data_IF_493585079592
#
_entry.id   IF_493585079592
#
_cell.length_a   1.000
_cell.length_b   1.000
_cell.length_c   1.000
_cell.angle_alpha   90.00
_cell.angle_beta   90.00
_cell.angle_gamma   90.00
#
_symmetry.space_group_name_H-M   'P 1'
#
loop_
_entity.id
_entity.type
_entity.pdbx_description
1 polymer ?
#
# COMPACT_ATOMS: atom_id res chain seq x y z
N UNK A 1 -18.67 12.09 8.54
CA UNK A 1 -19.00 11.41 7.45
C UNK A 1 -19.21 9.75 7.88
N UNK A 2 -20.29 9.09 7.32
CA UNK A 2 -20.63 7.89 7.71
C UNK A 2 -19.85 7.55 7.02
N UNK A 3 -19.31 6.18 7.90
CA UNK A 3 -18.13 5.28 7.80
C UNK A 3 -18.47 4.58 6.21
N UNK A 4 -18.07 4.59 5.26
CA UNK A 4 -18.58 3.62 4.06
C UNK A 4 -18.50 2.45 4.31
N UNK A 5 -19.61 1.61 3.80
CA UNK A 5 -19.87 0.26 4.56
C UNK A 5 -19.61 -0.31 3.16
N UNK A 6 -18.56 -1.01 3.93
CA UNK A 6 -17.83 -2.94 2.95
C UNK A 6 -18.74 -3.77 2.57
N UNK A 7 -18.57 -4.67 2.10
CA UNK A 7 -18.93 -5.58 1.70
C UNK A 7 -18.10 -6.63 2.35
N UNK A 8 -18.41 -7.24 3.62
CA UNK A 8 -17.64 -8.17 4.16
C UNK A 8 -17.63 -9.51 3.75
N UNK A 9 -17.69 -10.43 3.15
CA UNK A 9 -17.93 -11.27 1.56
C UNK A 9 -16.49 -11.40 1.20
N UNK A 10 -16.12 -10.38 0.53
CA UNK A 10 -14.98 -9.90 -0.11
C UNK A 10 -13.70 -10.16 1.05
N UNK A 11 -12.51 -10.29 0.17
CA UNK A 11 -11.24 -10.95 0.97
C UNK A 11 -10.55 -9.39 1.68
N UNK A 12 -10.14 -9.95 2.79
CA UNK A 12 -9.84 -8.55 4.02
C UNK A 12 -8.02 -7.78 3.34
N UNK A 13 -7.94 -6.99 3.13
CA UNK A 13 -6.46 -6.65 2.66
C UNK A 13 -6.24 -5.52 3.06
N UNK A 14 -5.17 -5.05 4.00
CA UNK A 14 -4.79 -4.03 4.65
C UNK A 14 -3.96 -3.15 3.87
N UNK A 15 -4.24 -1.88 3.75
CA UNK A 15 -3.80 -0.48 3.41
C UNK A 15 -2.86 0.01 4.19
N UNK A 16 -1.36 0.24 3.90
CA UNK A 16 -0.39 0.83 4.76
C UNK A 16 0.67 2.04 4.61
N UNK A 17 -0.19 3.25 4.83
CA UNK A 17 0.28 4.06 4.00
C UNK A 17 1.60 4.60 4.93
N UNK A 18 2.71 4.57 4.01
CA UNK A 18 4.31 5.44 4.78
C UNK A 18 4.23 6.44 4.54
N UNK A 19 3.59 7.70 3.76
CA UNK A 19 3.56 8.53 2.64
C UNK A 19 4.07 8.65 1.02
N UNK A 20 4.50 9.68 0.86
CA UNK A 20 4.44 9.48 -0.90
C UNK A 20 3.80 10.02 -1.66
N UNK A 21 3.47 10.59 -2.91
CA UNK A 21 2.89 11.15 -3.71
C UNK A 21 1.33 10.60 -3.76
N UNK A 22 1.22 9.02 -3.75
CA UNK A 22 0.18 8.54 -3.74
C UNK A 22 -1.09 8.87 -2.95
N UNK A 23 -0.26 9.35 -2.00
CA UNK A 23 -1.61 9.79 -0.70
C UNK A 23 -1.53 11.26 -0.16
N UNK A 24 -1.34 11.85 -1.41
CA UNK A 24 -1.22 13.80 -1.47
C UNK A 24 -2.36 13.66 -2.15
N UNK A 25 -2.40 15.23 -1.35
CA UNK A 25 -3.39 16.46 -2.24
C UNK A 25 -3.07 17.58 -2.55
N UNK A 26 -3.12 18.41 -3.41
CA UNK A 26 -2.96 19.80 -4.22
C UNK A 26 -3.91 20.58 -3.30
N UNK A 27 -2.86 21.48 -2.18
CA UNK A 27 -3.54 22.76 -1.58
C UNK A 27 -3.79 23.46 -2.64
N UNK A 28 -4.64 23.56 -3.97
CA UNK A 28 -4.47 24.43 -4.57
C UNK A 28 -4.65 26.31 -4.44
N UNK A 29 -4.81 26.70 -3.08
CA UNK A 29 -4.03 27.56 -2.59
C UNK A 29 -2.87 28.35 -2.39
N UNK A 30 -2.17 27.52 -2.09
CA UNK A 30 -0.82 27.45 -1.70
C UNK A 30 -0.03 26.80 -2.83
N UNK A 31 -0.31 25.68 -3.44
CA UNK A 31 0.42 24.59 -4.74
C UNK A 31 0.92 23.74 -3.83
N UNK A 32 1.38 23.70 -2.38
CA UNK A 32 1.55 22.72 -1.82
C UNK A 32 1.12 21.16 -1.85
N UNK A 33 1.72 20.31 -1.92
CA UNK A 33 2.04 19.15 -1.87
C UNK A 33 1.49 18.42 -0.12
N UNK A 34 0.36 18.21 0.06
CA UNK A 34 0.51 17.77 1.32
C UNK A 34 -0.33 16.55 1.75
N UNK A 35 0.51 15.92 2.67
CA UNK A 35 0.08 14.37 2.74
C UNK A 35 -1.16 14.39 3.80
N UNK A 36 -2.01 14.50 3.16
CA UNK A 36 -3.59 14.77 3.98
C UNK A 36 -4.15 12.93 3.05
N UNK A 37 -3.89 11.96 3.86
CA UNK A 37 -4.87 11.32 3.52
C UNK A 37 -5.34 10.03 4.32
N UNK A 38 -6.85 10.17 4.82
CA UNK A 38 -7.45 9.32 5.44
C UNK A 38 -8.38 8.31 4.67
N UNK A 39 -8.16 6.99 5.41
CA UNK A 39 -8.42 5.65 4.31
C UNK A 39 -9.86 5.90 3.64
N UNK A 40 -10.75 6.52 4.45
CA UNK A 40 -12.23 7.26 3.48
C UNK A 40 -11.94 7.92 2.59
N UNK A 41 -11.23 8.72 2.62
CA UNK A 41 -10.70 9.41 1.26
C UNK A 41 -10.01 8.82 0.27
N UNK A 42 -9.58 7.89 0.32
CA UNK A 42 -8.91 7.03 -0.69
C UNK A 42 -10.34 6.14 -0.97
N UNK A 43 -10.88 5.22 -0.10
CA UNK A 43 -11.92 4.64 -0.90
C UNK A 43 -13.21 5.36 -1.63
N UNK A 44 -12.87 7.36 -1.14
CA UNK A 44 -14.10 8.13 -2.37
C UNK A 44 -13.06 8.28 -3.38
N UNK A 45 -12.10 8.39 -3.37
CA UNK A 45 -11.00 8.65 -4.48
C UNK A 45 -10.99 7.28 -5.58
N UNK A 46 -10.72 6.46 -5.20
CA UNK A 46 -11.14 4.79 -6.01
C UNK A 46 -12.26 3.92 -5.52
N UNK A 47 -13.22 4.25 -5.90
CA UNK A 47 -14.05 3.53 -5.30
C UNK A 47 -14.44 2.06 -6.13
N UNK A 48 -13.92 1.75 -6.95
CA UNK A 48 -13.28 0.32 -7.48
C UNK A 48 -12.89 -0.14 -6.60
N UNK A 49 -11.78 -0.17 -5.86
CA UNK A 49 -11.41 -0.67 -4.76
C UNK A 49 -12.51 -1.52 -3.89
N UNK A 50 -13.74 -0.99 -3.26
CA UNK A 50 -14.83 -1.38 -2.58
C UNK A 50 -15.31 -3.23 -3.41
N UNK A 51 -14.91 -2.79 -5.02
CA UNK A 51 -15.80 -4.49 -5.47
C UNK A 51 -14.43 -5.66 -5.94
N UNK A 52 -13.25 -5.07 -4.93
CA UNK A 52 -12.36 -5.98 -5.08
C UNK A 52 -11.71 -6.78 -3.85
N UNK A 53 -12.06 -5.80 -2.90
CA UNK A 53 -11.52 -6.43 -1.56
C UNK A 53 -11.71 -5.18 -0.28
N UNK A 54 -12.29 -6.14 0.98
CA UNK A 54 -12.83 -5.32 2.15
C UNK A 54 -10.81 -4.64 3.05
N UNK A 55 -10.94 -3.61 2.78
CA UNK A 55 -10.14 -2.36 3.20
C UNK A 55 -9.99 -1.80 4.24
N UNK A 56 -8.95 -2.47 5.31
CA UNK A 56 -8.55 -1.95 6.50
C UNK A 56 -7.27 -1.07 6.05
N UNK A 57 -7.34 0.41 6.45
CA UNK A 57 -6.04 1.28 5.99
C UNK A 57 -5.56 2.01 7.56
N UNK A 58 -4.05 1.54 7.63
CA UNK A 58 -2.76 1.92 8.50
C UNK A 58 -2.27 3.02 8.18
N UNK A 59 -2.09 3.99 8.99
CA UNK A 59 -1.15 5.43 8.47
C UNK A 59 0.21 5.02 9.49
N UNK A 60 1.31 4.85 9.19
CA UNK A 60 2.35 4.25 9.78
C UNK A 60 3.24 5.77 10.08
N UNK A 61 3.31 6.21 9.06
CA UNK A 61 3.67 7.87 8.90
C UNK A 61 2.80 8.23 7.73
N UNK A 62 3.80 9.64 7.82
CA UNK A 62 3.92 10.49 6.26
C UNK A 62 5.36 11.12 5.93
N UNK A 63 6.28 10.22 5.47
CA UNK A 63 7.86 10.10 5.09
C UNK A 63 7.87 10.11 3.68
N UNK A 64 8.73 10.98 3.51
CA UNK A 64 9.39 11.08 1.91
C UNK A 64 9.98 9.87 1.93
N UNK A 65 10.57 9.38 0.82
CA UNK A 65 10.88 7.90 0.93
C UNK A 65 12.31 7.94 1.25
N UNK A 66 13.09 8.79 0.78
CA UNK A 66 14.41 9.40 1.35
C UNK A 66 14.85 9.16 2.48
N UNK A 67 13.51 9.69 3.25
CA UNK A 67 13.84 9.82 4.53
C UNK A 67 13.57 7.97 5.84
N UNK A 68 13.52 7.15 4.45
CA UNK A 68 13.11 5.68 5.03
C UNK A 68 14.60 5.46 6.10
N UNK A 69 14.55 4.73 7.11
CA UNK A 69 15.59 3.89 7.47
C UNK A 69 14.94 2.58 8.52
N UNK A 70 16.08 1.30 8.82
CA UNK A 70 15.98 0.29 9.15
C UNK A 70 14.70 0.45 9.97
N UNK A 71 14.72 0.94 10.96
CA UNK A 71 14.19 0.94 11.84
C UNK A 71 12.09 1.48 11.29
N UNK A 72 12.22 1.69 10.36
CA UNK A 72 10.95 2.12 9.56
C UNK A 72 10.13 0.51 8.82
N UNK A 73 11.27 0.15 7.86
CA UNK A 73 11.22 -1.02 7.90
C UNK A 73 10.81 -2.53 8.79
N UNK A 74 11.35 -2.43 10.21
CA UNK A 74 11.41 -3.00 11.15
C UNK A 74 9.77 -2.96 11.48
N UNK A 75 9.19 -1.49 11.16
CA UNK A 75 7.58 -1.12 12.17
C UNK A 75 6.66 -1.47 10.92
N UNK A 76 7.01 -1.87 9.66
CA UNK A 76 6.59 -2.10 8.41
C UNK A 76 6.38 -3.84 8.42
N UNK A 77 7.65 -4.25 8.74
CA UNK A 77 7.32 -6.12 8.62
C UNK A 77 6.20 -6.09 9.72
N UNK A 78 6.47 -5.34 11.10
CA UNK A 78 5.61 -5.82 12.53
C UNK A 78 3.69 -4.96 12.15
N UNK A 79 3.87 -4.34 11.18
CA UNK A 79 2.38 -3.87 10.58
C UNK A 79 1.85 -4.95 9.78
N UNK A 80 2.61 -5.56 8.89
CA UNK A 80 2.69 -6.92 7.78
C UNK A 80 1.90 -8.03 8.68
N UNK A 81 2.76 -8.27 9.84
CA UNK A 81 2.34 -8.97 10.88
C UNK A 81 1.37 -9.17 11.79
N UNK A 82 0.95 -7.89 11.90
CA UNK A 82 -0.23 -8.11 12.71
C UNK A 82 -1.73 -7.60 12.12
N UNK A 83 -1.29 -7.40 10.36
CA UNK A 83 -2.42 -7.62 9.76
C UNK A 83 -2.76 -8.93 9.10
N UNK A 84 -1.50 -9.79 8.99
CA UNK A 84 -1.94 -11.12 8.82
C UNK A 84 -2.67 -12.16 9.90
N UNK A 85 -1.95 -12.21 11.24
CA UNK A 85 -3.27 -12.00 12.49
C UNK A 85 -4.41 -11.55 12.58
N UNK A 86 -4.97 -10.44 12.04
CA UNK A 86 -5.97 -10.12 12.13
C UNK A 86 -6.92 -10.47 10.65
N UNK A 87 -6.48 -12.01 10.16
CA UNK A 87 -7.07 -12.39 8.80
C UNK A 87 -7.09 -11.74 7.64
N UNK A 88 -5.53 -10.86 7.41
CA UNK A 88 -6.08 -10.05 5.89
C UNK A 88 -4.91 -11.08 4.71
N UNK A 89 -5.56 -11.52 4.01
CA UNK A 89 -5.26 -12.35 2.58
C UNK A 89 -4.24 -11.58 1.81
N UNK A 90 -3.57 -10.23 2.19
CA UNK A 90 -3.25 -9.83 1.38
C UNK A 90 -2.27 -7.90 2.19
N UNK A 91 -1.64 -7.71 2.12
CA UNK A 91 -1.02 -6.17 2.11
C UNK A 91 -0.76 -5.22 1.09
N UNK A 92 -0.74 -4.26 1.00
CA UNK A 92 -0.68 -2.88 0.24
C UNK A 92 -0.40 -2.22 0.55
N UNK A 93 1.27 -1.82 0.52
CA UNK A 93 2.03 -0.50 1.12
C UNK A 93 1.95 0.28 0.01
N UNK A 94 1.41 1.72 0.43
CA UNK A 94 1.92 2.83 -0.30
C UNK A 94 3.08 3.46 0.34
N UNK A 95 4.27 4.11 -0.82
CA UNK A 95 4.80 4.38 -1.00
C UNK A 95 5.51 5.62 -1.62
N UNK A 96 6.44 5.87 -1.01
CA UNK A 96 7.04 7.03 -2.40
C UNK A 96 8.31 6.42 -3.25
N UNK A 97 8.39 6.95 -4.28
CA UNK A 97 8.94 6.13 -5.65
C UNK A 97 10.27 5.71 -5.17
N UNK A 98 11.31 7.09 -4.80
CA UNK A 98 12.36 7.13 -4.88
C UNK A 98 13.12 6.02 -4.39
N UNK A 99 13.13 5.22 -3.12
CA UNK A 99 13.18 4.29 -2.38
C UNK A 99 12.17 3.03 -2.28
N UNK A 100 11.31 3.04 -3.11
CA UNK A 100 10.07 1.99 -3.11
C UNK A 100 11.17 0.65 -3.32
N UNK A 101 11.67 0.57 -4.23
CA UNK A 101 12.40 -0.64 -4.71
C UNK A 101 13.34 -1.55 -3.40
N UNK A 102 14.05 -0.75 -2.55
CA UNK A 102 15.04 -0.98 -1.21
C UNK A 102 13.60 -1.26 -0.70
N UNK A 103 12.84 -0.88 -0.20
CA UNK A 103 11.76 -1.24 1.04
C UNK A 103 10.95 -2.56 0.05
N UNK A 104 10.60 -2.42 -0.85
CA UNK A 104 10.39 -4.39 -1.15
C UNK A 104 11.51 -5.67 -1.10
N UNK A 105 12.71 -4.87 -1.31
CA UNK A 105 13.78 -5.98 -1.23
C UNK A 105 13.80 -6.13 0.68
N UNK A 106 13.52 -5.08 1.36
CA UNK A 106 13.82 -5.63 2.70
C UNK A 106 12.48 -6.48 3.45
N UNK A 107 11.29 -5.87 2.55
CA UNK A 107 9.95 -6.98 3.55
C UNK A 107 10.68 -8.25 2.76
N UNK A 108 10.99 -8.45 1.49
CA UNK A 108 10.98 -9.87 1.25
C UNK A 108 12.50 -10.32 1.77
N UNK A 109 13.39 -9.78 2.48
CA UNK A 109 13.90 -10.64 3.10
C UNK A 109 14.34 -10.91 4.66
N UNK A 110 13.18 -9.79 5.12
CA UNK A 110 12.28 -9.82 6.63
C UNK A 110 11.24 -10.81 7.16
N UNK A 111 10.79 -11.03 5.92
CA UNK A 111 9.60 -12.33 5.86
C UNK A 111 10.93 -13.64 5.69
N UNK A 112 11.47 -14.21 4.23
CA UNK A 112 11.93 -15.12 4.19
C UNK A 112 13.53 -15.25 4.44
N UNK A 113 14.33 -14.15 5.16
CA UNK A 113 15.55 -14.35 5.84
C UNK A 113 15.78 -15.72 6.30
N UNK A 114 14.98 -16.16 7.01
CA UNK A 114 14.96 -17.66 7.77
C UNK A 114 14.66 -18.85 6.89
N UNK A 115 14.11 -18.67 5.66
CA UNK A 115 14.07 -19.83 4.86
C UNK A 115 12.28 -19.70 4.84
N UNK A 116 11.58 -18.50 5.41
CA UNK A 116 10.43 -18.36 5.29
C UNK A 116 9.63 -18.21 3.89
N UNK A 117 8.63 -17.54 4.56
CA UNK A 117 7.48 -16.96 3.43
C UNK A 117 6.76 -16.18 4.13
N UNK A 118 6.17 -15.00 3.51
CA UNK A 118 4.77 -14.46 4.76
C UNK A 118 3.55 -15.54 3.84
N UNK A 119 2.52 -15.14 5.05
CA UNK A 119 1.54 -15.85 5.23
C UNK A 119 0.24 -15.48 3.56
N UNK A 120 0.73 -14.45 3.58
CA UNK A 120 0.08 -13.63 2.24
C UNK A 120 0.01 -12.67 1.50
N UNK A 121 0.16 -12.25 0.47
CA UNK A 121 0.64 -11.58 -0.62
C UNK A 121 1.33 -10.06 -0.15
N UNK A 122 2.38 -9.49 -0.24
CA UNK A 122 2.80 -7.92 0.28
C UNK A 122 2.93 -6.98 -0.93
N UNK A 123 2.55 -5.94 -0.91
CA UNK A 123 2.49 -5.58 -2.62
C UNK A 123 2.70 -3.99 -2.35
N UNK A 124 3.81 -3.62 -2.83
CA UNK A 124 4.32 -1.87 -2.78
C UNK A 124 3.73 -1.32 -3.69
N UNK A 125 3.42 -0.19 -4.09
CA UNK A 125 3.06 1.11 -4.90
C UNK A 125 3.12 2.13 -4.41
N UNK A 126 3.43 2.98 -5.14
CA UNK A 126 3.31 4.42 -5.24
C UNK A 126 2.73 5.05 -6.69
N UNK A 127 3.07 6.50 -6.70
CA UNK A 127 2.71 6.83 -7.83
C UNK A 127 3.40 8.09 -8.01
N UNK A 128 3.53 8.65 -9.50
CA UNK A 128 3.95 9.76 -9.44
C UNK A 128 3.60 11.32 -9.69
N UNK A 129 2.08 10.99 -10.04
CA UNK A 129 1.20 12.53 -9.75
C UNK A 129 0.21 11.99 -8.52
N UNK A 130 -0.39 12.96 -7.83
CA UNK A 130 -1.15 12.90 -6.80
C UNK A 130 -2.75 12.27 -7.20
N UNK A 131 -3.58 11.72 -6.63
CA UNK A 131 -4.90 11.32 -7.08
C UNK A 131 -5.51 12.11 -7.16
N UNK A 132 -5.25 13.51 -6.96
CA UNK A 132 -6.64 14.51 -7.53
C UNK A 132 -6.10 15.37 -8.62
N UNK A 133 -4.78 14.93 -9.43
CA UNK A 133 -4.47 15.35 -10.99
C UNK A 133 -4.95 14.95 -11.89
N UNK A 134 -5.42 15.60 -12.84
CA UNK A 134 -5.66 14.92 -14.34
C UNK A 134 -4.37 13.65 -14.61
N UNK A 135 -4.99 12.56 -15.12
CA UNK A 135 -3.82 11.51 -15.77
C UNK A 135 -3.08 11.62 -14.41
N UNK A 136 -3.67 11.24 -12.96
CA UNK A 136 -2.81 10.42 -12.36
C UNK A 136 -2.90 9.25 -12.28
N UNK A 137 -1.60 8.64 -11.88
CA UNK A 137 -0.86 7.06 -12.39
C UNK A 137 -1.60 6.28 -10.97
N UNK A 138 -2.00 7.33 -9.91
CA UNK A 138 -2.61 6.78 -8.39
C UNK A 138 -3.91 5.75 -8.79
N UNK A 139 -4.57 5.83 -9.57
CA UNK A 139 -5.87 5.18 -9.25
C UNK A 139 -5.55 3.83 -9.88
N UNK A 140 -4.70 3.63 -11.02
CA UNK A 140 -4.70 1.76 -11.80
C UNK A 140 -3.21 1.56 -10.99
N UNK A 141 -2.86 2.27 -10.46
CA UNK A 141 -1.63 1.73 -9.41
C UNK A 141 -2.28 1.02 -8.14
N UNK A 142 -3.14 1.66 -7.37
CA UNK A 142 -3.82 1.21 -6.50
C UNK A 142 -4.95 -0.06 -6.82
N UNK A 143 -5.51 0.07 -7.51
CA UNK A 143 -6.41 -1.11 -8.47
C UNK A 143 -5.51 -2.39 -8.52
N UNK A 144 -4.59 -1.79 -9.30
CA UNK A 144 -3.58 -3.16 -9.49
C UNK A 144 -3.10 -3.97 -8.52
N UNK A 145 -2.74 -3.11 -7.67
CA UNK A 145 -2.20 -3.58 -6.28
C UNK A 145 -3.28 -4.40 -5.32
N UNK A 146 -4.21 -3.50 -5.11
CA UNK A 146 -5.12 -4.09 -4.20
C UNK A 146 -5.78 -5.51 -5.08
N UNK A 147 -5.86 -5.65 -6.28
CA UNK A 147 -6.27 -7.26 -7.29
C UNK A 147 -5.33 -8.16 -6.71
N UNK A 148 -3.93 -7.59 -6.70
CA UNK A 148 -2.89 -8.61 -6.80
C UNK A 148 -3.16 -9.33 -5.26
N UNK A 149 -2.89 -8.23 -4.09
CA UNK A 149 -2.57 -8.52 -2.80
C UNK A 149 -4.42 -9.26 -2.05
N UNK A 150 -5.41 -9.04 -2.74
CA UNK A 150 -6.68 -10.65 -2.93
C UNK A 150 -6.31 -11.36 -3.56
N UNK A 151 -6.23 -11.27 -5.13
CA UNK A 151 -5.87 -12.46 -5.47
C UNK A 151 -5.53 -13.06 -6.41
N UNK A 152 -3.95 -12.57 -6.37
CA UNK A 152 -2.54 -12.92 -7.11
C UNK A 152 -2.21 -14.31 -6.18
N UNK A 153 -1.30 -15.12 -6.55
CA UNK A 153 -0.74 -16.39 -6.14
C UNK A 153 0.14 -16.00 -5.01
N UNK A 154 -0.03 -17.03 -4.47
CA UNK A 154 0.70 -17.43 -3.09
C UNK A 154 2.29 -17.24 -2.90
N UNK A 155 3.00 -16.40 -2.02
CA UNK A 155 4.35 -16.38 -2.16
C UNK A 155 4.72 -17.78 -2.30
N UNK A 156 5.98 -18.00 -2.63
CA UNK A 156 6.58 -19.51 -2.37
C UNK A 156 8.00 -19.34 -1.79
N UNK A 157 8.29 -18.21 -1.60
CA UNK A 157 9.72 -17.85 -1.31
C UNK A 157 10.22 -16.43 -1.17
N UNK A 158 11.43 -16.10 -0.70
CA UNK A 158 12.17 -14.84 -0.54
C UNK A 158 12.09 -14.42 -1.82
N UNK A 159 11.67 -14.77 -3.49
CA UNK A 159 11.46 -14.14 -5.14
C UNK A 159 10.24 -13.35 -5.09
N UNK A 160 9.43 -13.83 -4.41
CA UNK A 160 8.14 -13.65 -4.52
C UNK A 160 7.12 -12.66 -3.12
N UNK A 161 8.29 -12.71 -2.27
CA UNK A 161 7.48 -12.58 -0.82
C UNK A 161 7.21 -11.07 -1.01
N UNK A 162 7.79 -10.17 -1.84
CA UNK A 162 6.85 -8.92 -2.11
C UNK A 162 6.75 -8.32 -3.33
N UNK A 163 5.83 -7.96 -3.84
CA UNK A 163 6.05 -7.19 -5.26
C UNK A 163 5.74 -6.06 -5.22
N UNK A 164 6.32 -5.66 -6.53
CA UNK A 164 6.08 -4.19 -6.51
C UNK A 164 4.71 -3.83 -7.89
N UNK A 165 4.26 -3.09 -7.63
CA UNK A 165 3.11 -2.82 -8.85
C UNK A 165 3.38 -1.31 -8.91
N UNK A 166 3.77 -0.76 -9.94
CA UNK A 166 3.60 0.55 -10.91
C UNK A 166 3.29 0.75 -12.24
N UNK A 167 2.67 1.65 -12.55
CA UNK A 167 2.31 2.00 -14.34
C UNK A 167 3.80 2.44 -14.39
N UNK A 168 3.89 1.02 -15.88
CA UNK A 168 4.88 1.84 -16.87
C UNK A 168 4.40 2.91 -17.53
N UNK A 169 5.05 4.00 -17.36
CA UNK A 169 4.62 4.79 -18.70
C UNK A 169 5.71 5.00 -19.62
#
# INVERSE_FOLDING_TARGET
PEPIKQDESLPLVHLIHTGGTIASKVDYSTGAVTARFEPSELLQAVPELRSIARIRAVKLGNMWSDDIRPRHWNRLLKATEEAFAEGAVGVVITHGTDTLHLSAAAMSYGWSGSGGRPPGRIVLTGSQRSPDRGSSDAPENLISAVYWAANGPEPTGYRDSSVVVTHAT
#
